data_IF_849913013882
#
_entry.id   IF_849913013882
#
_cell.length_a   1.000
_cell.length_b   1.000
_cell.length_c   1.000
_cell.angle_alpha   90.00
_cell.angle_beta   90.00
_cell.angle_gamma   90.00
#
_symmetry.space_group_name_H-M   'P 1'
#
loop_
_entity.id
_entity.type
_entity.pdbx_description
1 polymer ?
#
# COMPACT_ATOMS: atom_id res chain seq x y z
N UNK A 1 37.85 -2.99 14.19
CA UNK A 1 38.46 -1.84 14.07
C UNK A 1 37.69 -0.53 14.37
N UNK A 2 37.57 0.44 15.27
CA UNK A 2 37.19 1.39 15.56
C UNK A 2 37.88 2.23 14.84
N UNK A 3 36.41 3.24 14.21
CA UNK A 3 36.85 4.33 13.85
C UNK A 3 37.27 5.19 13.77
N UNK A 4 38.31 5.81 13.83
CA UNK A 4 38.88 7.40 14.15
C UNK A 4 37.27 8.19 14.58
N UNK A 5 37.86 9.37 15.81
CA UNK A 5 37.08 10.00 16.18
C UNK A 5 36.45 10.81 15.20
N UNK A 6 35.07 11.70 14.72
CA UNK A 6 34.90 12.45 13.82
C UNK A 6 35.39 13.79 13.83
N UNK A 7 35.76 14.20 13.02
CA UNK A 7 36.34 15.49 13.44
C UNK A 7 35.11 16.53 12.54
N UNK A 8 34.63 17.30 13.30
CA UNK A 8 33.40 18.52 12.79
C UNK A 8 33.40 19.50 12.11
N UNK A 9 34.98 19.67 11.76
CA UNK A 9 35.47 20.58 10.80
C UNK A 9 35.35 20.24 9.14
N UNK A 10 35.79 18.83 9.08
CA UNK A 10 36.90 18.29 8.20
C UNK A 10 35.61 17.70 7.72
N UNK A 11 35.54 17.95 5.77
CA UNK A 11 34.65 17.29 5.00
C UNK A 11 35.28 15.56 4.23
N UNK A 12 34.60 14.64 4.88
CA UNK A 12 34.69 13.83 4.20
C UNK A 12 33.88 12.77 2.98
N UNK A 13 34.61 12.24 2.24
CA UNK A 13 34.18 11.99 0.66
C UNK A 13 32.80 11.57 0.66
N UNK A 14 32.31 11.95 0.02
CA UNK A 14 30.79 10.99 -0.01
C UNK A 14 31.04 9.81 -1.00
N UNK A 15 30.67 8.78 -0.40
CA UNK A 15 30.21 7.61 -0.72
C UNK A 15 29.38 7.43 -2.12
N UNK A 16 30.12 6.31 -3.54
CA UNK A 16 29.61 6.32 -4.60
C UNK A 16 30.08 4.82 -4.75
N UNK A 17 29.12 4.48 -5.82
CA UNK A 17 29.69 3.54 -6.51
C UNK A 17 30.57 3.81 -8.09
N UNK A 18 30.09 4.54 -8.36
CA UNK A 18 30.30 4.82 -10.16
C UNK A 18 31.26 6.52 -10.05
N UNK A 19 31.17 7.72 -9.19
CA UNK A 19 31.47 8.43 -9.17
C UNK A 19 32.84 9.04 -8.85
N UNK A 20 33.63 7.80 -8.39
CA UNK A 20 34.65 7.90 -7.79
C UNK A 20 36.01 8.50 -8.30
N UNK A 21 35.69 9.21 -10.39
CA UNK A 21 36.66 10.17 -10.43
C UNK A 21 36.60 11.56 -10.36
N UNK A 22 35.22 11.65 -9.50
CA UNK A 22 34.79 13.20 -9.47
C UNK A 22 35.70 13.64 -8.01
N UNK A 23 36.10 12.82 -7.48
CA UNK A 23 36.25 12.58 -6.11
C UNK A 23 35.86 13.45 -4.91
N UNK A 24 36.38 14.54 -4.35
CA UNK A 24 36.24 15.65 -3.26
C UNK A 24 34.60 16.34 -4.22
N UNK A 25 33.98 16.36 -5.34
CA UNK A 25 32.86 16.76 -6.27
C UNK A 25 31.47 16.06 -5.98
N UNK A 26 31.56 15.02 -5.42
CA UNK A 26 30.39 13.94 -5.22
C UNK A 26 29.49 14.94 -4.33
N UNK A 27 28.16 14.66 -5.19
CA UNK A 27 27.46 15.58 -3.95
C UNK A 27 26.87 14.68 -2.97
N UNK A 28 26.19 14.90 -2.10
CA UNK A 28 25.50 14.35 -1.07
C UNK A 28 24.66 13.89 -1.24
N UNK A 29 24.47 12.35 -0.97
CA UNK A 29 23.53 11.34 -1.13
C UNK A 29 22.33 11.62 -1.21
N UNK A 30 21.89 12.47 0.01
CA UNK A 30 20.44 13.37 0.11
C UNK A 30 20.05 14.58 -0.98
N UNK A 31 20.59 14.93 -1.92
CA UNK A 31 20.26 15.16 -2.84
C UNK A 31 20.69 14.42 -4.25
N UNK A 32 18.87 14.02 -4.85
CA UNK A 32 18.78 12.91 -5.77
C UNK A 32 19.08 13.64 -7.20
N UNK A 33 18.70 14.68 -7.31
CA UNK A 33 19.38 15.49 -8.69
C UNK A 33 20.21 16.05 -8.68
N UNK A 34 21.03 16.10 -7.98
CA UNK A 34 22.71 16.45 -8.13
C UNK A 34 23.24 15.08 -8.63
N UNK A 35 22.71 14.09 -7.94
CA UNK A 35 23.57 12.97 -8.47
C UNK A 35 23.09 12.39 -9.58
N UNK A 36 21.60 12.35 -9.68
CA UNK A 36 21.53 11.73 -11.81
C UNK A 36 22.66 13.23 -12.26
N UNK A 37 22.26 14.46 -12.00
CA UNK A 37 22.89 15.22 -13.32
C UNK A 37 24.58 14.76 -13.18
N UNK A 38 25.39 14.67 -12.19
CA UNK A 38 26.63 13.97 -12.30
C UNK A 38 26.51 12.76 -13.27
N UNK A 39 25.62 11.50 -12.49
CA UNK A 39 26.00 10.42 -13.27
C UNK A 39 25.22 10.79 -14.68
N UNK A 40 24.63 11.43 -14.94
CA UNK A 40 24.05 11.88 -16.59
C UNK A 40 25.15 11.82 -17.14
N UNK A 41 26.16 13.41 -16.70
CA UNK A 41 27.33 13.86 -17.04
C UNK A 41 28.20 13.02 -16.99
N UNK A 42 28.70 12.14 -16.37
CA UNK A 42 29.87 11.18 -16.18
C UNK A 42 29.17 9.88 -17.39
N UNK A 43 27.57 9.74 -18.09
CA UNK A 43 27.04 8.69 -18.90
C UNK A 43 27.28 9.20 -20.01
N UNK A 44 27.18 10.51 -20.35
CA UNK A 44 27.13 11.36 -21.52
C UNK A 44 29.05 11.27 -22.03
N UNK A 45 29.71 11.36 -20.79
CA UNK A 45 31.07 11.73 -20.76
C UNK A 45 31.38 9.86 -21.64
N UNK A 46 31.11 9.24 -20.97
CA UNK A 46 31.21 7.75 -21.91
C UNK A 46 31.10 7.55 -22.55
N UNK A 47 29.75 8.28 -23.16
CA UNK A 47 29.43 7.98 -24.69
C UNK A 47 30.40 8.94 -25.70
N UNK A 48 30.67 10.36 -25.07
CA UNK A 48 31.53 10.55 -25.94
C UNK A 48 32.91 10.22 -26.36
N UNK A 49 33.42 9.50 -25.16
CA UNK A 49 34.96 8.73 -25.22
C UNK A 49 34.49 7.44 -26.15
N UNK A 50 33.33 6.82 -25.92
CA UNK A 50 32.90 5.30 -26.47
C UNK A 50 33.21 5.92 -28.30
N UNK A 51 32.62 7.18 -28.40
CA UNK A 51 32.32 7.37 -30.01
C UNK A 51 33.19 8.09 -30.40
N UNK A 52 34.09 9.14 -30.17
CA UNK A 52 35.02 9.82 -30.17
C UNK A 52 36.36 9.28 -31.05
N UNK A 53 36.72 8.08 -30.73
CA UNK A 53 37.84 7.41 -31.71
C UNK A 53 37.36 6.60 -33.18
N UNK A 54 36.05 6.64 -32.85
CA UNK A 54 35.33 6.11 -34.44
C UNK A 54 35.56 7.25 -35.54
N UNK A 55 36.04 8.91 -35.11
CA UNK A 55 36.07 9.66 -35.84
C UNK A 55 37.68 10.11 -36.29
N UNK A 56 38.61 9.54 -35.66
CA UNK A 56 40.30 9.41 -36.07
C UNK A 56 40.61 8.78 -37.40
N UNK A 57 40.47 10.15 -38.35
CA UNK A 57 41.34 9.42 -39.92
C UNK A 57 42.09 8.35 -40.05
N UNK A 58 41.49 7.55 -41.12
CA UNK A 58 42.98 6.77 -41.09
C UNK A 58 44.09 6.92 -41.12
N UNK A 59 44.74 8.13 -42.06
CA UNK A 59 45.63 8.19 -42.74
C UNK A 59 47.24 9.29 -41.54
N UNK A 60 46.99 8.25 -40.18
CA UNK A 60 47.93 8.71 -39.20
C UNK A 60 49.28 7.88 -39.76
N UNK A 61 50.19 9.13 -39.61
CA UNK A 61 51.98 8.22 -39.53
C UNK A 61 52.07 6.86 -38.80
N UNK A 62 51.01 6.63 -37.84
CA UNK A 62 52.13 5.40 -36.48
C UNK A 62 50.37 4.19 -36.80
N UNK A 63 50.08 3.52 -37.30
CA UNK A 63 49.18 2.87 -36.97
C UNK A 63 48.87 2.18 -35.95
N UNK A 64 49.93 1.80 -35.09
CA UNK A 64 49.99 0.99 -33.12
C UNK A 64 49.32 2.40 -32.32
N UNK A 65 49.92 3.37 -32.73
CA UNK A 65 49.23 4.85 -31.91
C UNK A 65 47.58 5.09 -32.05
N UNK A 66 47.31 5.11 -33.24
CA UNK A 66 46.11 4.94 -33.61
C UNK A 66 45.18 4.43 -32.87
N UNK A 67 45.42 2.67 -33.57
CA UNK A 67 44.66 1.82 -32.47
C UNK A 67 44.92 1.71 -31.05
N UNK A 68 45.82 1.88 -30.71
CA UNK A 68 45.94 1.90 -28.99
C UNK A 68 44.86 3.36 -28.67
N UNK A 69 44.75 4.31 -29.11
CA UNK A 69 44.63 5.27 -28.60
C UNK A 69 42.73 5.30 -28.96
N UNK A 70 42.39 4.41 -30.37
CA UNK A 70 40.95 3.85 -30.07
C UNK A 70 40.72 3.10 -28.96
N UNK A 71 41.16 1.70 -28.98
CA UNK A 71 40.95 0.59 -27.67
C UNK A 71 40.94 2.13 -26.36
N UNK A 72 41.83 2.09 -25.74
CA UNK A 72 41.93 2.72 -24.70
C UNK A 72 40.73 4.00 -24.85
N UNK A 73 40.42 4.84 -25.77
CA UNK A 73 38.73 5.83 -25.86
C UNK A 73 37.99 5.05 -25.62
N UNK A 74 37.46 3.33 -26.21
CA UNK A 74 36.12 2.72 -26.28
C UNK A 74 36.46 2.57 -24.38
N UNK A 75 37.61 1.76 -24.04
CA UNK A 75 37.90 1.04 -22.84
C UNK A 75 37.18 2.26 -21.69
N UNK A 76 37.74 3.21 -21.87
CA UNK A 76 37.46 4.39 -21.10
C UNK A 76 36.13 4.90 -20.92
N UNK A 77 35.46 5.26 -22.12
CA UNK A 77 33.77 5.19 -22.69
C UNK A 77 33.46 3.98 -21.81
N UNK A 78 33.47 3.17 -22.09
CA UNK A 78 32.79 1.70 -21.32
C UNK A 78 32.39 1.64 -19.83
N UNK A 79 34.06 1.95 -19.63
CA UNK A 79 34.39 2.13 -17.99
C UNK A 79 33.64 2.97 -17.53
N UNK A 80 33.04 4.42 -17.65
CA UNK A 80 32.68 5.31 -17.25
C UNK A 80 31.03 5.13 -17.59
N UNK A 81 30.63 4.58 -18.43
CA UNK A 81 28.93 4.09 -18.89
C UNK A 81 28.91 2.75 -17.92
N UNK A 82 29.58 2.13 -17.56
CA UNK A 82 29.24 1.01 -16.68
C UNK A 82 29.03 1.40 -14.65
N UNK A 83 30.53 2.55 -15.06
CA UNK A 83 30.55 3.19 -13.46
C UNK A 83 28.88 3.71 -13.25
N UNK A 84 28.33 4.85 -14.26
CA UNK A 84 27.32 5.27 -14.12
C UNK A 84 26.38 4.39 -14.38
N UNK A 85 26.25 3.20 -14.76
CA UNK A 85 25.08 2.85 -14.61
C UNK A 85 24.79 1.97 -13.32
N UNK A 86 25.93 1.68 -12.52
CA UNK A 86 25.85 1.02 -10.70
C UNK A 86 25.33 2.28 -10.52
N UNK A 87 25.58 3.88 -10.18
CA UNK A 87 25.34 4.94 -10.00
C UNK A 87 23.98 4.96 -9.72
N UNK A 88 23.26 4.20 -11.26
CA UNK A 88 21.78 4.26 -11.15
C UNK A 88 21.13 3.70 -10.82
N UNK A 89 21.18 2.24 -10.89
CA UNK A 89 20.73 1.02 -9.92
C UNK A 89 20.96 1.39 -8.65
N UNK A 90 21.68 1.96 -7.65
CA UNK A 90 21.25 2.33 -6.50
C UNK A 90 20.76 3.53 -6.31
N UNK A 91 20.55 4.75 -7.61
CA UNK A 91 19.50 5.37 -7.22
C UNK A 91 18.16 4.97 -7.24
N UNK A 92 17.86 3.61 -7.80
CA UNK A 92 16.57 3.45 -8.28
C UNK A 92 15.96 2.31 -7.08
N UNK A 93 17.18 2.14 -6.21
CA UNK A 93 16.58 0.90 -4.61
C UNK A 93 16.09 1.87 -3.90
N UNK A 94 14.87 1.61 -3.59
CA UNK A 94 14.11 2.17 -3.02
C UNK A 94 14.09 2.34 -1.71
N UNK A 95 15.49 1.89 -0.80
CA UNK A 95 16.02 2.45 0.46
C UNK A 95 17.50 2.47 0.06
N UNK A 96 17.92 3.34 0.17
CA UNK A 96 19.28 3.89 0.27
C UNK A 96 19.95 4.44 1.71
N UNK A 97 20.63 3.57 2.46
CA UNK A 97 21.17 4.35 3.65
C UNK A 97 21.90 5.30 3.87
N UNK A 98 22.94 5.61 2.88
CA UNK A 98 23.85 7.01 2.47
C UNK A 98 23.02 8.26 2.03
N UNK A 99 21.53 7.69 1.88
CA UNK A 99 20.84 8.85 1.51
C UNK A 99 20.52 9.47 2.73
N UNK A 100 19.99 8.90 3.75
CA UNK A 100 19.17 8.45 4.61
C UNK A 100 20.00 9.43 5.57
N UNK A 101 21.12 8.76 5.98
CA UNK A 101 22.00 8.98 7.09
C UNK A 101 22.60 10.12 6.58
N UNK A 102 22.85 10.56 5.55
CA UNK A 102 23.60 12.12 5.00
C UNK A 102 21.97 13.07 4.98
N UNK A 103 20.72 12.74 4.66
CA UNK A 103 19.65 13.59 5.34
C UNK A 103 19.93 13.70 6.54
N UNK A 104 19.37 12.86 7.34
CA UNK A 104 19.37 13.26 9.19
C UNK A 104 20.56 14.04 9.33
N UNK A 105 21.73 13.89 8.77
CA UNK A 105 23.38 14.51 9.24
C UNK A 105 22.67 16.15 9.00
N UNK A 106 22.43 16.32 7.69
CA UNK A 106 21.85 17.61 7.50
C UNK A 106 20.69 18.46 8.03
N UNK A 107 19.60 17.93 8.91
CA UNK A 107 18.64 17.91 9.51
C UNK A 107 19.38 18.53 10.78
N UNK A 108 19.88 17.43 11.54
CA UNK A 108 20.88 17.52 12.42
C UNK A 108 21.65 19.46 12.67
N UNK A 109 22.86 19.59 11.47
CA UNK A 109 23.07 20.47 11.25
C UNK A 109 22.55 21.85 11.08
N UNK A 110 21.49 21.67 10.47
CA UNK A 110 20.20 22.56 10.26
C UNK A 110 20.16 23.13 11.90
N UNK A 111 19.62 22.47 12.54
CA UNK A 111 18.86 22.09 14.03
C UNK A 111 20.34 23.31 14.74
N UNK A 112 21.04 22.76 14.44
CA UNK A 112 22.69 23.46 15.25
C UNK A 112 22.76 24.73 15.14
N UNK A 113 22.10 25.51 13.69
CA UNK A 113 21.95 26.70 12.88
C UNK A 113 23.65 26.86 11.86
N UNK A 114 23.90 25.42 11.82
CA UNK A 114 24.91 25.45 10.41
C UNK A 114 24.19 25.52 9.09
N UNK A 115 24.98 26.12 8.05
CA UNK A 115 25.04 26.69 7.08
C UNK A 115 25.64 25.28 6.42
N UNK A 116 24.30 24.53 6.33
CA UNK A 116 24.61 23.32 5.11
C UNK A 116 24.63 24.01 3.32
N UNK A 117 25.51 23.44 2.47
CA UNK A 117 25.39 23.67 1.35
C UNK A 117 24.81 22.30 0.83
N UNK A 118 24.14 22.60 -0.01
CA UNK A 118 22.82 21.62 -0.67
C UNK A 118 23.47 20.51 -1.27
N UNK A 119 24.69 21.20 -2.12
CA UNK A 119 25.51 19.97 -3.15
C UNK A 119 26.36 19.53 -2.22
N UNK A 120 26.83 19.84 -1.31
CA UNK A 120 28.00 18.84 -0.57
C UNK A 120 27.64 18.44 0.68
N UNK A 121 26.31 18.87 1.57
CA UNK A 121 26.11 18.50 3.07
C UNK A 121 26.77 18.89 4.12
N UNK A 122 26.16 18.68 5.19
CA UNK A 122 26.44 18.91 6.21
C UNK A 122 28.25 18.67 6.38
N UNK A 123 28.92 19.64 7.39
CA UNK A 123 30.49 19.33 7.29
C UNK A 123 30.21 18.05 8.97
N UNK A 124 31.41 17.37 9.16
CA UNK A 124 31.73 16.27 10.38
C UNK A 124 30.81 14.64 9.40
N UNK A 125 30.36 14.92 9.00
CA UNK A 125 29.59 14.11 8.51
C UNK A 125 30.29 12.93 7.31
N UNK A 126 30.62 11.35 8.13
CA UNK A 126 30.79 10.34 7.37
C UNK A 126 30.36 9.75 7.42
N UNK A 127 30.33 8.65 5.85
CA UNK A 127 29.19 8.20 5.87
C UNK A 127 29.46 7.27 6.36
N UNK A 128 28.63 5.75 6.16
CA UNK A 128 28.98 4.30 6.87
C UNK A 128 29.53 3.21 6.07
N UNK A 129 30.90 2.42 6.74
CA UNK A 129 31.10 1.62 5.52
C UNK A 129 30.41 0.90 4.44
N UNK A 130 30.66 0.87 3.18
CA UNK A 130 30.39 -0.26 2.39
C UNK A 130 29.64 -2.18 2.98
N UNK A 131 30.07 -2.48 3.64
CA UNK A 131 30.13 -3.56 4.45
C UNK A 131 28.86 -3.11 5.59
N UNK A 132 28.71 -2.19 6.11
CA UNK A 132 27.48 -2.02 6.96
C UNK A 132 26.46 -1.43 5.99
N UNK A 133 26.68 -0.63 5.21
CA UNK A 133 25.57 -0.08 4.11
C UNK A 133 24.89 -0.96 3.36
N UNK A 134 25.31 -2.57 2.77
CA UNK A 134 25.15 -3.62 2.50
C UNK A 134 24.70 -4.25 3.06
N UNK A 135 24.56 -4.76 4.61
CA UNK A 135 23.93 -4.88 5.74
C UNK A 135 22.71 -4.67 6.00
N UNK A 136 22.77 -3.30 6.31
CA UNK A 136 21.28 -2.16 6.21
C UNK A 136 20.40 -3.11 4.83
N UNK A 137 20.90 -2.64 3.35
CA UNK A 137 20.15 -2.94 2.48
C UNK A 137 19.63 -4.44 2.15
N UNK A 138 20.52 -5.25 2.42
CA UNK A 138 20.24 -6.57 2.39
C UNK A 138 18.95 -7.05 3.61
N UNK A 139 18.97 -6.42 4.56
CA UNK A 139 18.24 -6.89 6.00
C UNK A 139 16.78 -5.76 5.45
N UNK A 140 16.92 -4.85 4.75
CA UNK A 140 15.63 -4.20 4.25
C UNK A 140 14.85 -5.24 3.37
N UNK A 141 15.88 -6.02 2.48
CA UNK A 141 15.14 -7.01 1.29
C UNK A 141 14.77 -8.25 2.34
N UNK A 142 15.08 -8.48 3.19
CA UNK A 142 14.60 -9.50 3.47
C UNK A 142 13.37 -9.00 4.64
N UNK A 143 13.40 -8.11 5.16
CA UNK A 143 12.10 -7.12 5.78
C UNK A 143 10.92 -7.61 5.03
N UNK A 144 10.92 -7.00 3.60
CA UNK A 144 10.22 -6.60 2.31
C UNK A 144 9.85 -8.24 1.70
N UNK A 145 10.58 -9.21 1.96
CA UNK A 145 9.87 -10.76 1.38
C UNK A 145 9.32 -11.17 2.32
N UNK A 146 9.32 -10.88 3.68
CA UNK A 146 8.71 -11.25 5.00
C UNK A 146 7.60 -10.63 4.77
N UNK A 147 7.12 -9.53 4.45
CA UNK A 147 6.06 -8.77 4.41
C UNK A 147 5.31 -9.23 2.88
N UNK A 148 5.65 -9.18 1.84
CA UNK A 148 5.54 -9.77 1.05
C UNK A 148 4.65 -11.35 1.44
N UNK A 149 5.37 -12.34 1.75
CA UNK A 149 4.93 -13.44 2.49
C UNK A 149 3.62 -13.11 3.30
N UNK A 150 3.79 -12.63 4.06
CA UNK A 150 2.52 -12.09 5.05
C UNK A 150 1.24 -11.75 4.60
N UNK A 151 1.36 -10.74 3.61
CA UNK A 151 -0.02 -10.55 2.10
C UNK A 151 -0.23 -11.71 1.70
N UNK A 152 0.90 -11.93 0.92
CA UNK A 152 0.19 -13.62 0.59
C UNK A 152 -0.89 -14.67 1.77
N UNK A 153 -0.20 -14.65 2.68
CA UNK A 153 -0.51 -15.10 3.41
C UNK A 153 -1.86 -15.10 4.24
N UNK A 154 -1.99 -12.91 4.40
CA UNK A 154 -3.08 -12.93 4.74
C UNK A 154 -4.60 -12.61 3.34
N UNK A 155 -3.74 -12.69 2.35
CA UNK A 155 -4.87 -13.06 0.57
C UNK A 155 -5.55 -13.97 0.99
N UNK A 156 -4.74 -14.97 1.08
CA UNK A 156 -5.40 -16.66 1.16
C UNK A 156 -6.19 -17.02 2.68
N UNK A 157 -5.84 -16.48 3.79
CA UNK A 157 -6.83 -16.58 4.84
C UNK A 157 -8.28 -16.01 3.92
N UNK A 158 -7.76 -14.60 3.74
CA UNK A 158 -9.26 -13.62 3.40
C UNK A 158 -10.13 -14.67 1.91
N UNK A 159 -9.21 -15.01 1.11
CA UNK A 159 -10.33 -16.02 0.39
C UNK A 159 -10.74 -17.23 1.02
N UNK A 160 -10.10 -17.80 2.00
CA UNK A 160 -10.91 -19.08 2.37
C UNK A 160 -12.27 -18.65 3.57
N UNK A 161 -11.84 -17.21 4.07
CA UNK A 161 -12.82 -16.57 4.88
C UNK A 161 -14.02 -16.51 3.70
N UNK A 162 -14.13 -15.85 2.09
CA UNK A 162 -14.92 -15.60 1.80
C UNK A 162 -15.78 -17.10 1.04
N UNK A 163 -14.52 -17.58 0.84
CA UNK A 163 -15.20 -19.54 0.65
C UNK A 163 -16.26 -19.86 1.09
N UNK A 164 -15.64 -19.73 2.16
CA UNK A 164 -16.25 -20.18 3.87
C UNK A 164 -18.24 -19.26 3.96
N UNK A 165 -17.98 -18.31 3.36
CA UNK A 165 -18.74 -17.51 3.89
C UNK A 165 -19.89 -17.59 2.67
N UNK A 166 -19.57 -18.05 1.49
CA UNK A 166 -20.03 -17.78 -0.14
C UNK A 166 -20.95 -19.41 0.44
N UNK A 167 -20.33 -19.98 0.81
CA UNK A 167 -20.83 -21.56 1.52
C UNK A 167 -21.96 -21.91 2.37
N UNK A 168 -21.50 -21.11 3.24
CA UNK A 168 -22.74 -20.93 4.40
C UNK A 168 -23.90 -20.08 3.80
N UNK A 169 -23.52 -19.09 3.09
CA UNK A 169 -24.83 -18.11 2.64
C UNK A 169 -25.47 -18.80 1.62
N UNK A 170 -25.02 -19.92 0.37
CA UNK A 170 -26.14 -20.50 -0.29
C UNK A 170 -26.74 -22.19 0.60
N UNK A 171 -25.80 -22.24 1.44
CA UNK A 171 -26.88 -23.08 2.10
C UNK A 171 -28.26 -22.40 2.93
N UNK A 172 -27.98 -21.17 3.51
CA UNK A 172 -28.90 -20.85 4.44
C UNK A 172 -29.70 -20.40 3.33
N UNK A 173 -29.55 -19.85 1.57
CA UNK A 173 -30.91 -19.43 1.13
C UNK A 173 -31.51 -20.85 0.51
N UNK A 174 -30.98 -21.68 0.48
CA UNK A 174 -31.38 -23.23 -0.24
C UNK A 174 -32.58 -23.73 1.25
N UNK A 175 -32.00 -23.23 2.49
CA UNK A 175 -32.77 -23.31 3.67
C UNK A 175 -34.23 -22.92 4.01
N UNK A 176 -33.71 -21.70 3.50
CA UNK A 176 -35.35 -20.40 3.33
C UNK A 176 -35.94 -20.87 2.17
N UNK A 177 -35.32 -21.45 1.07
CA UNK A 177 -36.61 -21.46 0.06
C UNK A 177 -37.21 -22.81 0.03
N UNK A 178 -36.30 -23.71 0.81
CA UNK A 178 -37.30 -25.12 1.53
C UNK A 178 -38.33 -24.71 2.56
N UNK A 179 -38.01 -23.86 3.07
CA UNK A 179 -39.01 -23.53 4.40
C UNK A 179 -40.70 -22.42 3.82
N UNK A 180 -39.67 -21.82 2.62
CA UNK A 180 -40.96 -20.85 1.92
C UNK A 180 -42.15 -21.98 0.83
N UNK A 181 -41.22 -22.86 0.51
CA UNK A 181 -42.49 -23.73 -0.27
C UNK A 181 -42.82 -24.35 0.66
N UNK A 182 -42.34 -24.57 2.13
CA UNK A 182 -43.43 -25.86 3.15
C UNK A 182 -44.43 -24.62 3.40
N UNK A 183 -43.94 -23.25 3.68
CA UNK A 183 -44.88 -22.67 3.76
C UNK A 183 -46.00 -22.36 2.68
N UNK A 184 -45.92 -22.04 1.88
CA UNK A 184 -46.77 -22.28 0.55
C UNK A 184 -47.46 -23.04 0.32
N UNK A 185 -47.19 -24.45 0.36
CA UNK A 185 -48.03 -25.56 -0.09
C UNK A 185 -48.87 -26.19 1.23
N UNK A 186 -48.66 -25.19 2.79
CA UNK A 186 -49.21 -25.47 3.94
C UNK A 186 -48.95 -26.80 4.38
N UNK A 187 -48.11 -27.34 4.22
CA UNK A 187 -46.92 -28.64 4.82
C UNK A 187 -46.64 -28.29 5.88
N UNK A 188 -46.29 -26.77 6.06
CA UNK A 188 -45.67 -26.29 7.70
C UNK A 188 -46.12 -26.78 8.79
N UNK A 189 -47.52 -26.71 8.94
CA UNK A 189 -48.29 -26.66 9.92
C UNK A 189 -49.37 -28.20 9.97
N UNK A 190 -49.07 -28.86 9.16
CA UNK A 190 -50.02 -30.48 9.39
C UNK A 190 -48.99 -31.50 9.90
N UNK A 191 -47.79 -31.37 10.36
CA UNK A 191 -47.16 -32.31 10.70
C UNK A 191 -46.19 -31.52 12.36
N UNK A 192 -46.96 -30.22 12.82
CA UNK A 192 -46.49 -30.33 14.10
C UNK A 192 -47.48 -31.02 14.77
N UNK A 193 -47.87 -32.12 15.51
CA UNK A 193 -48.31 -32.66 16.34
C UNK A 193 -48.34 -32.03 17.79
N UNK A 194 -49.48 -32.07 18.01
CA UNK A 194 -50.65 -31.31 18.71
C UNK A 194 -49.46 -31.31 19.90
N UNK A 195 -48.34 -30.72 20.68
CA UNK A 195 -47.38 -30.38 21.27
C UNK A 195 -48.12 -31.46 22.68
N UNK A 196 -48.24 -32.86 22.78
CA UNK A 196 -48.15 -33.28 23.92
C UNK A 196 -46.98 -32.70 25.10
N UNK A 197 -47.89 -32.44 26.29
CA UNK A 197 -46.87 -31.91 27.45
C UNK A 197 -45.54 -32.25 27.65
N UNK A 198 -45.02 -33.68 27.22
CA UNK A 198 -43.78 -34.24 27.05
C UNK A 198 -42.77 -34.01 26.69
N UNK A 199 -43.34 -32.78 25.69
CA UNK A 199 -41.63 -32.33 25.12
C UNK A 199 -41.11 -30.92 25.26
N UNK A 200 -41.88 -30.60 26.70
CA UNK A 200 -41.34 -29.24 27.37
C UNK A 200 -39.89 -30.04 27.92
N UNK A 201 -40.12 -31.31 28.43
CA UNK A 201 -38.92 -31.80 28.79
C UNK A 201 -37.53 -32.36 28.41
N UNK A 202 -37.72 -32.88 26.45
CA UNK A 202 -36.66 -32.63 25.79
C UNK A 202 -35.70 -31.19 25.24
N UNK A 203 -36.29 -30.10 25.36
CA UNK A 203 -35.81 -29.05 24.57
C UNK A 203 -34.70 -28.32 25.84
N UNK A 204 -34.52 -29.23 27.28
CA UNK A 204 -33.43 -29.02 27.74
C UNK A 204 -32.52 -30.10 27.64
N UNK A 205 -32.31 -30.81 26.36
CA UNK A 205 -31.20 -31.78 26.06
C UNK A 205 -30.94 -31.24 24.54
N UNK A 206 -30.41 -30.13 23.69
CA UNK A 206 -30.07 -29.95 22.53
C UNK A 206 -28.67 -30.47 22.77
N UNK A 207 -27.98 -31.93 22.97
CA UNK A 207 -26.90 -32.30 22.96
C UNK A 207 -26.39 -32.07 21.31
N UNK A 208 -26.01 -31.64 20.98
CA UNK A 208 -24.66 -31.46 20.41
C UNK A 208 -24.00 -33.09 19.68
N UNK A 209 -24.72 -33.55 18.62
CA UNK A 209 -25.00 -34.69 18.23
C UNK A 209 -25.12 -34.24 16.44
N UNK A 210 -24.87 -33.06 16.17
CA UNK A 210 -24.40 -33.24 14.67
C UNK A 210 -23.10 -33.57 14.47
N UNK A 211 -22.22 -34.26 13.69
CA UNK A 211 -20.66 -34.55 13.60
C UNK A 211 -20.40 -33.57 12.92
N UNK A 212 -20.48 -32.03 13.38
CA UNK A 212 -19.29 -31.37 13.04
C UNK A 212 -18.21 -31.29 13.87
N UNK A 213 -17.64 -32.34 14.47
CA UNK A 213 -16.52 -32.02 15.08
C UNK A 213 -15.42 -32.61 14.56
N UNK A 214 -15.35 -33.20 13.15
CA UNK A 214 -14.29 -33.40 11.97
C UNK A 214 -13.99 -32.15 11.10
N UNK A 215 -14.90 -31.42 11.31
CA UNK A 215 -14.34 -29.69 10.57
C UNK A 215 -14.47 -28.74 11.37
N UNK A 216 -14.60 -29.13 13.05
CA UNK A 216 -14.33 -28.20 14.08
C UNK A 216 -13.40 -28.31 14.42
N UNK A 217 -12.80 -29.74 14.59
CA UNK A 217 -11.61 -29.51 15.40
C UNK A 217 -10.18 -29.33 13.70
N UNK A 218 -10.62 -29.28 12.80
CA UNK A 218 -9.71 -28.68 11.78
C UNK A 218 -9.46 -27.18 11.89
N UNK A 219 -10.52 -26.02 12.54
CA UNK A 219 -10.50 -24.87 12.77
C UNK A 219 -9.72 -24.78 14.43
N UNK A 220 -10.35 -25.56 15.46
CA UNK A 220 -9.15 -25.63 16.90
C UNK A 220 -8.16 -26.05 16.43
N UNK A 221 -7.50 -27.07 15.83
CA UNK A 221 -5.91 -27.23 15.29
C UNK A 221 -5.06 -25.85 14.38
N UNK A 222 -6.34 -25.06 13.90
CA UNK A 222 -5.43 -23.83 13.14
C UNK A 222 -5.32 -22.81 14.86
N UNK A 223 -6.04 -22.95 15.67
CA UNK A 223 -6.52 -22.13 16.95
C UNK A 223 -5.12 -22.11 17.68
N UNK A 224 -4.72 -23.76 18.24
CA UNK A 224 -4.05 -23.84 19.19
C UNK A 224 -2.56 -24.62 19.26
N UNK A 225 -2.04 -24.15 17.98
CA UNK A 225 -0.63 -23.79 17.66
C UNK A 225 0.19 -22.41 17.97
N UNK A 226 -0.51 -21.57 18.03
CA UNK A 226 -0.30 -20.87 18.31
C UNK A 226 0.22 -19.57 20.04
N UNK A 227 0.12 -20.48 20.67
CA UNK A 227 0.73 -20.29 22.23
C UNK A 227 2.77 -20.14 22.44
N UNK A 228 3.61 -19.39 21.75
CA UNK A 228 4.66 -19.23 22.12
C UNK A 228 4.37 -17.72 22.78
N UNK A 229 5.04 -18.07 24.09
CA UNK A 229 5.22 -16.92 25.10
C UNK A 229 5.71 -15.55 24.41
N UNK A 230 4.94 -14.78 24.11
CA UNK A 230 5.12 -13.24 23.90
C UNK A 230 6.23 -12.59 25.18
N UNK A 231 7.88 -12.35 24.12
CA UNK A 231 8.29 -11.61 24.82
C UNK A 231 8.63 -9.93 23.72
N UNK A 232 7.76 -9.06 23.96
CA UNK A 232 7.35 -8.02 23.74
C UNK A 232 8.56 -7.79 22.63
N UNK A 233 8.22 -7.82 21.58
CA UNK A 233 9.17 -6.85 20.13
C UNK A 233 7.76 -6.21 19.48
N UNK A 234 7.93 -5.43 18.93
CA UNK A 234 6.12 -4.54 18.39
C UNK A 234 6.09 -4.72 16.82
N UNK A 235 5.93 -6.41 16.69
CA UNK A 235 5.70 -6.92 15.38
C UNK A 235 3.94 -7.52 15.82
N UNK A 236 3.41 -7.13 17.02
CA UNK A 236 2.27 -7.73 17.53
C UNK A 236 1.18 -7.63 15.29
N UNK A 237 1.51 -6.80 14.96
CA UNK A 237 0.57 -6.85 13.95
C UNK A 237 0.30 -7.91 13.40
N UNK A 238 1.16 -9.01 13.39
CA UNK A 238 0.91 -10.25 12.52
C UNK A 238 -0.45 -11.67 13.15
N UNK A 239 -0.77 -10.39 14.47
CA UNK A 239 -2.00 -11.51 14.79
C UNK A 239 -3.23 -10.79 15.21
N UNK A 240 -3.45 -9.52 14.01
CA UNK A 240 -4.76 -9.32 14.15
C UNK A 240 -5.57 -10.21 13.86
N UNK A 241 -6.74 -10.37 14.43
CA UNK A 241 -8.17 -11.01 14.15
C UNK A 241 -8.76 -11.15 12.86
N UNK A 242 -8.87 -11.28 11.75
CA UNK A 242 -9.55 -11.45 10.90
C UNK A 242 -10.78 -10.24 11.05
N UNK A 243 -10.71 -9.01 10.94
CA UNK A 243 -11.93 -8.09 11.76
C UNK A 243 -12.79 -8.66 10.61
N UNK A 244 -14.02 -8.37 10.96
CA UNK A 244 -15.32 -8.43 9.80
C UNK A 244 -15.52 -7.23 9.02
N UNK A 245 -14.66 -6.24 8.73
CA UNK A 245 -14.79 -5.03 7.65
C UNK A 245 -13.75 -5.77 6.46
N UNK A 246 -12.91 -6.37 6.81
CA UNK A 246 -11.96 -6.85 5.44
C UNK A 246 -12.48 -7.80 4.93
N UNK A 247 -14.20 -8.57 4.91
CA UNK A 247 -14.67 -9.18 4.13
C UNK A 247 -15.54 -8.47 3.44
N UNK A 248 -15.82 -7.26 3.76
CA UNK A 248 -17.48 -6.03 3.82
C UNK A 248 -17.97 -7.21 2.98
N UNK A 249 -18.91 -8.05 3.91
CA UNK A 249 -20.33 -8.87 3.43
C UNK A 249 -21.39 -7.50 3.15
N UNK A 250 -21.34 -6.43 3.69
CA UNK A 250 -22.47 -5.79 3.43
C UNK A 250 -22.74 -5.38 1.97
N UNK A 251 -21.02 -4.71 1.23
CA UNK A 251 -21.47 -5.01 -0.17
C UNK A 251 -22.02 -6.09 -0.79
N UNK A 252 -21.32 -6.96 -0.43
CA UNK A 252 -22.02 -8.40 -1.04
C UNK A 252 -23.52 -8.57 -1.13
N UNK A 253 -23.74 -8.18 0.26
CA UNK A 253 -25.44 -8.39 0.85
C UNK A 253 -26.19 -7.38 -0.06
N UNK A 254 -25.49 -6.14 -0.19
CA UNK A 254 -26.33 -4.68 -0.67
C UNK A 254 -26.31 -5.03 -2.26
N UNK A 255 -25.10 -5.90 -3.13
CA UNK A 255 -25.70 -6.44 -4.08
C UNK A 255 -27.01 -7.48 -4.74
N UNK A 256 -27.29 -7.93 -3.85
CA UNK A 256 -27.86 -9.36 -3.92
C UNK A 256 -29.45 -8.98 -3.71
N UNK A 257 -29.57 -8.21 -2.38
CA UNK A 257 -30.68 -7.41 -2.30
C UNK A 257 -31.15 -6.66 -2.87
N UNK A 258 -31.89 -6.97 -3.85
CA UNK A 258 -33.20 -6.10 -4.57
C UNK A 258 -34.14 -5.88 -3.88
N UNK A 259 -34.39 -5.81 -2.68
CA UNK A 259 -35.26 -5.29 -1.57
C UNK A 259 -35.35 -3.93 -1.32
N UNK A 260 -36.41 -3.44 -2.16
CA UNK A 260 -36.77 -2.44 -1.49
C UNK A 260 -37.36 -2.09 -0.55
N UNK A 261 -37.06 -1.62 0.50
CA UNK A 261 -37.68 -1.55 2.18
C UNK A 261 -38.45 -0.10 1.56
N UNK A 262 -39.93 0.20 1.52
CA UNK A 262 -40.34 0.73 0.78
C UNK A 262 -41.16 0.69 2.83
N UNK A 263 -40.99 2.01 3.19
CA UNK A 263 -41.35 2.62 4.57
C UNK A 263 -42.40 2.86 4.29
N UNK A 264 -43.47 2.30 4.71
CA UNK A 264 -45.09 2.67 4.59
C UNK A 264 -45.03 3.28 5.89
N UNK A 265 -45.42 5.02 6.15
CA UNK A 265 -45.39 5.68 6.94
C UNK A 265 -47.40 4.83 7.72
N UNK A 266 -47.32 4.26 8.58
CA UNK A 266 -48.62 4.36 9.53
C UNK A 266 -49.10 5.54 9.55
N UNK A 267 -49.43 6.82 9.42
CA UNK A 267 -50.56 7.64 9.69
C UNK A 267 -51.57 7.20 10.58
N UNK A 268 -51.09 6.75 11.66
CA UNK A 268 -52.43 6.70 12.80
C UNK A 268 -53.33 7.82 12.22
N UNK A 269 -54.64 7.47 11.45
CA UNK A 269 -55.77 8.06 11.06
C UNK A 269 -56.48 8.24 12.62
N UNK A 270 -55.70 9.42 13.65
CA UNK A 270 -56.38 9.26 14.75
C UNK A 270 -57.94 10.55 13.85
N UNK A 271 -58.88 10.33 13.79
CA UNK A 271 -59.82 11.01 13.43
C UNK A 271 -60.24 11.71 14.38
N UNK A 272 -60.28 13.17 14.34
CA UNK A 272 -61.32 14.22 14.41
C UNK A 272 -62.23 14.63 13.61
N UNK A 273 -63.51 14.06 13.78
CA UNK A 273 -64.37 15.31 12.79
C UNK A 273 -65.24 15.92 13.55
N UNK A 274 -65.01 17.09 13.19
CA UNK A 274 -65.48 18.32 13.43
C UNK A 274 -64.93 19.51 12.64
N UNK A 275 -66.19 19.80 12.39
CA UNK A 275 -66.48 21.04 11.24
C UNK A 275 -66.13 22.37 11.13
N UNK A 276 -65.64 22.84 10.31
CA UNK A 276 -65.54 24.53 10.19
C UNK A 276 -66.07 24.51 8.23
N UNK A 277 -67.48 25.26 8.17
CA UNK A 277 -67.48 25.75 6.85
C UNK A 277 -66.70 27.20 6.81
N UNK A 278 -65.92 27.27 5.83
CA UNK A 278 -65.63 28.73 5.21
C UNK A 278 -65.43 28.78 3.79
N UNK A 279 -66.37 29.07 3.00
CA UNK A 279 -66.46 30.26 2.04
C UNK A 279 -65.47 30.51 0.85
N UNK A 280 -65.69 29.51 0.07
CA UNK A 280 -64.94 29.47 -1.69
C UNK A 280 -65.26 31.23 -1.85
N UNK A 281 -63.70 31.74 -2.34
CA UNK A 281 -63.61 33.16 -2.97
C UNK A 281 -62.49 32.81 -4.13
N UNK A 282 -63.00 33.05 -5.16
CA UNK A 282 -61.80 33.09 -6.64
C UNK A 282 -60.90 34.27 -6.06
N UNK A 283 -59.77 33.75 -6.54
CA UNK A 283 -59.04 34.82 -7.24
C UNK A 283 -57.97 34.12 -8.25
N UNK A 284 -57.85 34.07 -9.68
CA UNK A 284 -56.74 33.76 -10.65
C UNK A 284 -55.71 34.86 -10.16
N UNK A 285 -54.66 34.34 -10.05
CA UNK A 285 -53.40 34.78 -10.34
C UNK A 285 -52.03 33.46 -10.88
N UNK A 286 -52.10 33.34 -12.11
CA UNK A 286 -50.77 32.79 -12.87
C UNK A 286 -49.62 33.23 -12.04
N UNK A 287 -48.68 32.36 -11.25
CA UNK A 287 -47.46 32.70 -10.87
C UNK A 287 -46.79 31.22 -11.06
N UNK A 288 -46.28 30.92 -11.72
CA UNK A 288 -44.92 29.81 -12.48
C UNK A 288 -44.02 30.30 -11.31
N UNK A 289 -43.97 28.19 -10.62
CA UNK A 289 -43.28 27.74 -9.61
C UNK A 289 -41.86 27.72 -10.53
N UNK A 290 -41.13 28.58 -10.01
CA UNK A 290 -39.48 28.27 -10.00
C UNK A 290 -39.25 27.49 -8.89
N UNK A 291 -38.32 26.51 -9.42
CA UNK A 291 -38.15 25.09 -8.94
C UNK A 291 -36.49 25.91 -8.73
N UNK A 292 -35.74 26.04 -7.37
CA UNK A 292 -34.44 26.10 -7.66
C UNK A 292 -33.71 24.75 -7.84
N UNK A 293 -33.41 24.50 -8.97
CA UNK A 293 -32.27 23.57 -9.47
C UNK A 293 -31.10 24.51 -9.07
N UNK A 294 -30.72 24.00 -7.65
CA UNK A 294 -29.76 23.64 -6.69
C UNK A 294 -28.74 22.97 -7.31
N UNK A 295 -28.02 23.76 -8.73
CA UNK A 295 -26.63 23.19 -9.45
C UNK A 295 -25.58 23.64 -8.40
N UNK A 296 -25.62 22.52 -7.55
CA UNK A 296 -23.81 22.31 -7.47
C UNK A 296 -22.80 22.56 -8.41
N UNK A 297 -22.12 23.74 -8.82
CA UNK A 297 -21.00 23.92 -9.58
C UNK A 297 -19.87 23.51 -8.57
N UNK A 298 -19.05 22.89 -8.82
CA UNK A 298 -18.16 22.35 -8.41
C UNK A 298 -16.52 22.98 -9.09
N UNK A 299 -16.46 24.39 -8.46
CA UNK A 299 -15.65 25.17 -9.09
C UNK A 299 -14.10 24.62 -8.80
N UNK A 300 -13.17 23.84 -10.00
CA UNK A 300 -12.02 23.39 -9.97
C UNK A 300 -11.25 24.66 -10.00
N UNK A 301 -10.54 24.69 -8.66
CA UNK A 301 -9.44 25.53 -8.52
C UNK A 301 -8.02 25.32 -9.24
N UNK A 302 -7.90 25.80 -10.07
CA UNK A 302 -7.48 25.30 -10.90
C UNK A 302 -5.45 26.34 -9.86
N UNK A 303 -4.88 25.72 -9.45
CA UNK A 303 -3.67 26.14 -8.78
C UNK A 303 -2.50 25.87 -9.85
N UNK A 304 -2.15 26.73 -10.64
CA UNK A 304 -0.81 27.14 -10.99
C UNK A 304 0.63 27.10 -9.81
N UNK A 305 1.16 26.15 -9.55
CA UNK A 305 2.34 26.17 -9.72
C UNK A 305 3.48 26.34 -10.18
N UNK A 306 3.48 27.92 -10.08
CA UNK A 306 4.64 28.02 -10.82
C UNK A 306 6.09 27.49 -9.40
N UNK A 307 7.14 26.43 -9.85
CA UNK A 307 8.07 26.38 -9.83
C UNK A 307 8.93 25.73 -10.84
#
# INVERSE_FOLDING_TARGET
MIPPPVDPNKRYPNPSFGLDIWGPLIPANDCRTCLYTLSGLQLLGGLYFFWLPQRIPRDTPHVWRARALKLTGMMTGFYLMFLSGLELVRLQLPYDPWQVDAAAARAKAEKQGEKVSWWFGPRGYRPVEYSTWKERVDGQFEKGEEFHKLRQQRERRLDIARTGYTEIRERNREVSRAIIEQGLTGAFFKDTPAATENEKQKHAVFEENTPIDDKLERTKEWSSEGKHENKGDDHDEEERPLEWEDISPWDDLKEETDVQIRLIPHSVNSAAPDAINVETKEAAASGDLDIPSAFISIEEDDKKEEF
#
